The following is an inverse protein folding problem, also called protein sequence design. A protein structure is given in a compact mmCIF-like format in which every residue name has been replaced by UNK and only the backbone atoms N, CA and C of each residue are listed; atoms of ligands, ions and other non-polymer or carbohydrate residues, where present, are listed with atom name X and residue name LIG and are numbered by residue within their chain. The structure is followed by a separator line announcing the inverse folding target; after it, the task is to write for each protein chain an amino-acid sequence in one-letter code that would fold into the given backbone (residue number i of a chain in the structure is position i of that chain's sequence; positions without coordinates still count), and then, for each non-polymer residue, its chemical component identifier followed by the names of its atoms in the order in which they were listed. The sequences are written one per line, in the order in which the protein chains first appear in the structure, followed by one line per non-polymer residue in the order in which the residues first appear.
data_IF_631987058202
#
_entry.id   IF_631987058202
#
_cell.length_a   1.000
_cell.length_b   1.000
_cell.length_c   1.000
_cell.angle_alpha   90.00
_cell.angle_beta   90.00
_cell.angle_gamma   90.00
#
_symmetry.space_group_name_H-M   'P 1'
#
loop_
_entity.id
_entity.type
_entity.pdbx_description
1 polymer ?
#
# COMPACT_ATOMS: atom_id res chain seq x y z
N UNK A 1 30.67 -27.45 -63.06
CA UNK A 1 29.79 -27.62 -61.53
C UNK A 1 29.20 -26.40 -61.55
N UNK A 2 27.83 -26.36 -61.60
CA UNK A 2 27.04 -25.53 -60.14
C UNK A 2 27.31 -25.52 -59.20
N UNK A 3 27.56 -24.26 -58.62
CA UNK A 3 27.37 -23.86 -56.86
C UNK A 3 26.31 -23.42 -56.33
N UNK A 4 25.67 -24.74 -55.78
CA UNK A 4 24.41 -24.20 -55.30
C UNK A 4 24.78 -23.03 -54.06
N UNK A 5 24.74 -22.24 -54.02
CA UNK A 5 24.69 -21.10 -53.61
C UNK A 5 23.38 -20.45 -52.73
N UNK A 6 22.46 -21.14 -52.67
CA UNK A 6 20.96 -21.15 -52.82
C UNK A 6 20.95 -21.24 -50.76
N UNK A 7 21.90 -22.26 -50.65
CA UNK A 7 21.43 -22.40 -49.01
C UNK A 7 21.97 -21.76 -47.81
N UNK A 8 22.93 -20.63 -47.58
CA UNK A 8 23.05 -19.91 -46.43
C UNK A 8 22.06 -19.07 -46.30
N UNK A 9 20.94 -18.33 -47.42
CA UNK A 9 20.09 -17.70 -47.32
C UNK A 9 18.53 -18.01 -46.78
N UNK A 10 18.72 -19.25 -46.82
CA UNK A 10 17.22 -19.65 -46.83
C UNK A 10 17.27 -20.44 -45.55
N UNK A 11 18.70 -20.73 -44.53
CA UNK A 11 19.19 -21.47 -43.13
C UNK A 11 18.90 -19.72 -41.87
N UNK A 12 19.37 -18.79 -42.87
CA UNK A 12 19.54 -17.47 -42.15
C UNK A 12 17.77 -17.06 -41.61
N UNK A 13 17.37 -16.95 -42.86
CA UNK A 13 15.47 -16.31 -42.71
C UNK A 13 15.09 -17.28 -42.00
N UNK A 14 14.99 -18.94 -42.35
CA UNK A 14 14.67 -19.98 -41.49
C UNK A 14 14.70 -19.67 -39.72
N UNK A 15 16.05 -19.43 -39.25
CA UNK A 15 17.02 -19.05 -38.00
C UNK A 15 16.20 -17.58 -37.76
N UNK A 16 16.30 -16.59 -38.67
CA UNK A 16 15.26 -15.61 -38.19
C UNK A 16 13.92 -15.49 -37.55
N UNK A 17 13.29 -16.56 -38.79
CA UNK A 17 11.60 -16.59 -38.19
C UNK A 17 11.98 -17.78 -37.10
N UNK A 18 12.47 -18.40 -36.52
CA UNK A 18 12.47 -19.16 -35.69
C UNK A 18 12.51 -18.58 -34.03
N UNK A 19 13.76 -17.35 -34.32
CA UNK A 19 14.11 -16.19 -33.29
C UNK A 19 12.65 -15.44 -33.01
N UNK A 20 12.26 -14.45 -34.25
CA UNK A 20 11.35 -14.11 -33.70
C UNK A 20 9.86 -14.73 -33.91
N UNK A 21 9.45 -15.86 -33.46
CA UNK A 21 8.36 -16.49 -32.98
C UNK A 21 9.13 -16.94 -31.63
N UNK A 22 9.98 -17.46 -31.13
CA UNK A 22 10.81 -17.73 -29.80
C UNK A 22 10.59 -16.85 -28.97
N UNK A 23 11.02 -15.27 -29.64
CA UNK A 23 10.72 -14.07 -29.25
C UNK A 23 9.17 -13.57 -28.74
N UNK A 24 8.39 -13.67 -29.53
CA UNK A 24 6.70 -13.33 -29.60
C UNK A 24 6.34 -14.26 -28.83
N UNK A 25 6.68 -15.58 -28.83
CA UNK A 25 5.57 -16.73 -27.88
C UNK A 25 6.96 -16.38 -25.87
N UNK A 26 7.92 -15.71 -25.59
CA UNK A 26 8.33 -15.75 -24.42
C UNK A 26 7.80 -14.04 -24.04
N UNK A 27 7.14 -12.94 -24.95
CA UNK A 27 6.43 -12.01 -24.58
C UNK A 27 5.26 -12.09 -24.44
N UNK A 28 4.68 -12.84 -24.46
CA UNK A 28 2.77 -13.91 -24.46
C UNK A 28 3.13 -14.14 -23.42
N UNK A 29 4.21 -15.10 -23.34
CA UNK A 29 4.71 -16.06 -21.64
C UNK A 29 4.33 -15.41 -20.98
N UNK A 30 5.26 -14.59 -20.37
CA UNK A 30 5.76 -13.43 -19.38
C UNK A 30 4.69 -12.80 -19.36
N UNK A 31 3.68 -12.14 -19.78
CA UNK A 31 2.02 -11.01 -19.48
C UNK A 31 1.34 -11.73 -19.20
N UNK A 32 1.68 -13.35 -19.71
CA UNK A 32 0.31 -14.44 -19.13
C UNK A 32 0.70 -14.29 -17.23
N UNK A 33 2.09 -14.20 -17.02
CA UNK A 33 2.38 -14.55 -15.75
C UNK A 33 2.17 -13.69 -14.91
N UNK A 34 2.48 -12.49 -15.14
CA UNK A 34 2.50 -11.01 -14.65
C UNK A 34 1.22 -10.32 -14.07
N UNK A 35 -0.13 -10.84 -15.13
CA UNK A 35 -1.62 -10.67 -14.95
C UNK A 35 -2.52 -12.06 -14.95
N UNK A 36 -3.34 -11.58 -14.49
CA UNK A 36 -4.43 -13.03 -13.71
C UNK A 36 -4.67 -13.77 -15.45
N UNK A 37 -5.35 -15.06 -15.43
CA UNK A 37 -5.33 -15.33 -16.11
C UNK A 37 -7.05 -14.89 -17.10
N UNK A 38 -7.80 -14.45 -16.31
CA UNK A 38 -8.94 -13.99 -16.87
C UNK A 38 -8.79 -12.37 -17.38
N UNK A 39 -7.57 -11.75 -17.32
CA UNK A 39 -7.79 -10.32 -17.95
C UNK A 39 -7.31 -10.61 -19.23
N UNK A 40 -8.44 -10.54 -20.00
CA UNK A 40 -8.29 -10.46 -21.60
C UNK A 40 -7.72 -9.15 -22.29
N UNK A 41 -6.35 -9.20 -23.01
CA UNK A 41 -5.64 -8.49 -23.42
C UNK A 41 -6.86 -6.99 -24.17
N UNK A 42 -7.91 -7.54 -25.00
CA UNK A 42 -9.03 -6.65 -25.92
C UNK A 42 -9.64 -6.22 -24.97
N UNK A 43 -10.12 -6.14 -23.30
CA UNK A 43 -10.83 -5.81 -22.62
C UNK A 43 -9.79 -4.27 -21.70
N UNK A 44 -8.93 -3.82 -22.40
CA UNK A 44 -7.94 -2.67 -21.86
C UNK A 44 -7.40 -2.30 -23.48
N UNK A 45 -6.88 -0.71 -22.99
CA UNK A 45 -5.44 -0.20 -23.24
C UNK A 45 -4.42 -0.40 -22.63
N UNK A 46 -3.20 -0.62 -23.23
CA UNK A 46 -1.96 -0.31 -22.35
C UNK A 46 -1.51 1.00 -22.38
N UNK A 47 -2.06 1.99 -21.48
CA UNK A 47 -1.73 3.55 -21.40
C UNK A 47 -1.86 3.93 -20.12
N UNK A 48 -0.66 4.95 -19.91
CA UNK A 48 -0.63 5.40 -18.69
C UNK A 48 -1.46 6.78 -18.88
N UNK A 49 -1.80 8.17 -20.24
CA UNK A 49 -2.76 8.64 -20.71
C UNK A 49 -3.75 8.16 -21.07
N UNK A 50 -5.05 8.71 -20.25
CA UNK A 50 -6.30 8.78 -20.57
C UNK A 50 -7.04 9.65 -21.51
N UNK A 51 -6.91 8.71 -23.23
CA UNK A 51 -6.94 9.16 -24.25
C UNK A 51 -7.75 8.61 -25.29
N UNK A 52 -9.08 7.45 -24.41
CA UNK A 52 -9.89 7.07 -24.84
C UNK A 52 -10.65 6.41 -23.63
N UNK A 53 -12.09 6.44 -23.88
CA UNK A 53 -12.84 5.66 -22.82
C UNK A 53 -13.09 4.04 -22.58
N UNK A 54 -11.90 3.38 -22.08
CA UNK A 54 -12.23 2.02 -21.78
C UNK A 54 -11.35 1.87 -20.81
N UNK A 55 -11.03 0.75 -20.41
CA UNK A 55 -10.13 -0.02 -19.24
C UNK A 55 -8.69 0.18 -19.49
N UNK A 56 -8.08 0.65 -18.89
CA UNK A 56 -6.65 0.74 -18.96
C UNK A 56 -5.61 0.37 -17.69
N UNK A 57 -4.62 -0.51 -18.70
CA UNK A 57 -3.68 -1.14 -17.60
C UNK A 57 -2.45 -0.26 -17.96
N UNK A 58 -2.24 0.44 -16.68
CA UNK A 58 -0.69 0.88 -16.45
C UNK A 58 0.46 0.49 -15.86
N UNK A 59 1.29 0.33 -16.50
CA UNK A 59 2.65 -0.71 -15.83
C UNK A 59 3.50 0.28 -14.88
N UNK A 60 3.52 -0.28 -13.67
CA UNK A 60 4.45 0.42 -13.07
C UNK A 60 5.77 0.85 -13.65
N UNK A 61 6.31 1.98 -12.97
CA UNK A 61 7.42 2.87 -13.76
C UNK A 61 8.88 1.86 -14.01
N UNK A 62 9.00 1.15 -12.59
CA UNK A 62 10.41 0.81 -11.77
C UNK A 62 10.58 -0.09 -11.62
N UNK A 63 8.96 -1.69 -11.85
CA UNK A 63 8.95 -2.93 -11.45
C UNK A 63 8.36 -3.59 -12.30
N UNK A 64 8.05 -4.68 -12.23
CA UNK A 64 7.27 -5.80 -13.18
C UNK A 64 5.57 -5.67 -12.36
N UNK A 65 5.22 -4.92 -12.05
CA UNK A 65 3.83 -4.20 -11.22
C UNK A 65 3.12 -3.82 -12.40
N UNK A 66 1.49 -4.08 -12.14
CA UNK A 66 0.36 -3.06 -12.91
C UNK A 66 -0.30 -2.56 -12.37
N UNK A 67 -1.23 -1.58 -12.39
CA UNK A 67 -2.49 -1.12 -12.23
C UNK A 67 -3.52 -1.10 -13.65
N UNK A 68 -4.46 -1.81 -12.79
CA UNK A 68 -5.78 -1.74 -13.86
C UNK A 68 -6.69 -0.50 -13.21
N UNK A 69 -7.04 0.08 -14.05
CA UNK A 69 -8.29 1.24 -13.83
C UNK A 69 -9.30 0.90 -14.90
N UNK A 70 -10.34 0.80 -14.39
CA UNK A 70 -11.42 0.33 -14.67
C UNK A 70 -12.23 1.88 -15.66
N UNK A 71 -13.00 1.50 -16.69
CA UNK A 71 -13.45 3.28 -17.33
C UNK A 71 -14.21 3.64 -16.57
N UNK A 72 -15.23 2.85 -15.51
CA UNK A 72 -15.81 3.22 -14.75
C UNK A 72 -15.44 4.35 -13.94
N UNK A 73 -14.42 4.01 -13.46
CA UNK A 73 -13.42 5.00 -12.82
C UNK A 73 -12.93 6.34 -12.98
N UNK A 74 -13.18 6.17 -14.77
CA UNK A 74 -12.82 7.56 -15.40
C UNK A 74 -14.24 8.08 -15.34
N UNK A 75 -15.09 7.55 -15.59
CA UNK A 75 -16.55 8.41 -15.53
C UNK A 75 -16.79 8.95 -14.31
N UNK A 76 -16.66 8.08 -12.93
CA UNK A 76 -17.30 8.01 -11.69
C UNK A 76 -16.15 8.95 -10.87
N UNK A 77 -14.99 9.36 -11.05
CA UNK A 77 -14.37 9.74 -10.23
C UNK A 77 -12.95 10.60 -10.74
N UNK A 78 -13.82 11.54 -11.19
CA UNK A 78 -12.76 13.07 -11.99
C UNK A 78 -11.56 12.71 -12.26
N UNK A 79 -11.67 11.59 -13.56
CA UNK A 79 -10.26 11.06 -14.24
C UNK A 79 -11.02 11.69 -15.32
N UNK A 80 -9.91 12.68 -16.21
CA UNK A 80 -10.26 13.04 -17.16
C UNK A 80 -9.43 12.98 -18.20
N UNK A 81 -9.77 13.15 -20.07
CA UNK A 81 -9.88 13.43 -20.93
C UNK A 81 -7.97 14.20 -20.85
N UNK A 82 -6.91 13.27 -20.68
CA UNK A 82 -5.89 13.68 -20.76
C UNK A 82 -5.10 13.90 -19.87
N UNK A 83 -5.73 13.17 -18.74
CA UNK A 83 -4.83 12.99 -17.47
C UNK A 83 -4.26 11.68 -17.40
N UNK A 84 -2.52 11.94 -17.13
CA UNK A 84 -2.00 10.86 -16.91
C UNK A 84 -2.01 10.37 -15.53
N UNK A 85 -2.19 8.91 -15.47
CA UNK A 85 -1.83 7.91 -14.13
C UNK A 85 -0.97 7.41 -14.29
N UNK A 86 -0.26 7.57 -13.54
CA UNK A 86 1.19 6.47 -12.87
C UNK A 86 1.11 5.49 -11.30
N UNK A 87 1.56 4.26 -11.85
CA UNK A 87 2.15 3.86 -11.40
C UNK A 87 3.86 3.58 -10.85
N UNK A 88 4.29 3.62 -9.42
CA UNK A 88 5.44 3.55 -8.96
C UNK A 88 5.79 2.86 -7.75
N UNK A 89 6.26 1.79 -8.04
CA UNK A 89 7.22 1.30 -6.76
C UNK A 89 8.15 2.23 -5.80
N UNK A 90 7.85 2.55 -4.77
CA UNK A 90 8.46 3.29 -3.87
C UNK A 90 9.36 2.70 -2.51
N UNK A 91 9.61 3.63 -1.58
CA UNK A 91 10.24 2.95 0.04
C UNK A 91 8.61 2.67 0.52
N UNK A 92 9.35 1.28 1.18
CA UNK A 92 8.85 0.72 1.93
C UNK A 92 7.77 1.15 3.42
N UNK A 93 6.64 1.21 2.78
CA UNK A 93 5.76 2.29 4.13
C UNK A 93 6.02 2.07 5.22
N UNK A 94 6.16 0.83 5.76
CA UNK A 94 6.72 0.19 7.28
C UNK A 94 8.32 0.53 7.81
N UNK A 95 9.02 0.62 6.48
CA UNK A 95 10.37 1.54 7.05
C UNK A 95 10.39 3.08 6.83
N UNK A 96 9.70 3.64 6.68
CA UNK A 96 9.54 5.03 6.64
C UNK A 96 9.21 5.41 8.23
N UNK A 97 10.38 5.96 8.71
CA UNK A 97 10.79 6.95 9.97
C UNK A 97 8.77 8.19 10.05
N UNK A 98 8.93 8.52 9.10
CA UNK A 98 7.26 9.43 9.57
C UNK A 98 6.28 8.73 9.48
N UNK A 99 6.23 7.87 9.53
CA UNK A 99 5.26 6.30 9.94
C UNK A 99 5.53 5.72 11.01
N UNK A 100 4.44 5.25 11.59
CA UNK A 100 4.41 3.67 12.72
C UNK A 100 3.28 3.31 12.54
N UNK A 101 3.11 1.87 12.63
CA UNK A 101 2.39 1.04 12.67
C UNK A 101 2.29 -0.08 13.71
N UNK A 102 1.84 -0.93 14.63
CA UNK A 102 1.93 -1.96 15.19
C UNK A 102 3.26 -2.94 15.44
N UNK A 103 3.77 -2.91 16.48
CA UNK A 103 4.97 -3.53 16.63
C UNK A 103 5.02 -5.02 15.99
N UNK A 104 5.71 -5.47 15.25
CA UNK A 104 5.96 -6.37 14.25
C UNK A 104 4.93 -6.74 12.96
N UNK A 105 4.36 -5.83 12.50
CA UNK A 105 3.71 -5.94 11.21
C UNK A 105 4.89 -6.11 10.15
N UNK A 106 4.13 -6.86 9.03
CA UNK A 106 4.84 -7.21 7.78
C UNK A 106 4.53 -6.89 6.69
N UNK A 107 5.45 -6.22 6.06
CA UNK A 107 5.25 -6.18 4.10
C UNK A 107 4.97 -7.57 4.05
N UNK A 108 3.77 -7.67 3.12
CA UNK A 108 3.24 -8.66 1.97
C UNK A 108 3.51 -8.81 0.91
N UNK A 109 3.20 -6.66 0.62
CA UNK A 109 3.83 -6.30 -0.97
C UNK A 109 4.53 -5.73 -1.04
N UNK A 110 5.35 -4.80 -2.24
CA UNK A 110 6.05 -3.78 -2.34
C UNK A 110 4.86 -2.55 -2.31
N UNK A 111 5.67 -1.18 -1.73
CA UNK A 111 4.98 -0.21 -1.54
C UNK A 111 4.66 0.67 -3.30
N UNK A 112 3.23 0.79 -3.00
CA UNK A 112 3.10 1.78 -4.36
C UNK A 112 2.69 3.16 -3.93
N UNK A 113 2.99 4.12 -5.36
CA UNK A 113 2.51 5.25 -5.59
C UNK A 113 1.62 5.61 -6.34
N UNK A 114 0.57 5.61 -6.46
CA UNK A 114 -0.75 5.94 -7.39
C UNK A 114 -0.28 7.59 -7.88
N UNK A 115 0.00 8.13 -9.10
CA UNK A 115 -0.54 9.85 -9.07
C UNK A 115 -1.64 10.08 -10.42
N UNK A 116 -2.10 10.58 -10.06
CA UNK A 116 -2.69 11.37 -11.01
C UNK A 116 -1.95 12.56 -11.49
N UNK A 117 -1.77 13.09 -12.68
CA UNK A 117 -0.78 13.97 -13.19
C UNK A 117 -2.20 14.49 -14.17
N UNK A 118 -2.77 16.04 -13.64
CA UNK A 118 -3.56 17.15 -14.85
C UNK A 118 -2.45 18.09 -15.24
N UNK A 119 -2.30 18.22 -15.99
CA UNK A 119 -1.50 19.42 -16.97
C UNK A 119 0.33 19.05 -16.03
N UNK A 120 0.46 18.18 -15.60
CA UNK A 120 1.75 18.07 -14.81
C UNK A 120 1.81 18.39 -13.42
N UNK A 121 0.57 18.70 -13.07
CA UNK A 121 0.40 18.75 -11.56
C UNK A 121 -0.21 17.67 -11.10
N UNK A 122 0.35 16.53 -9.74
CA UNK A 122 -0.41 15.81 -9.19
C UNK A 122 -1.71 16.20 -8.31
N UNK A 123 -2.42 15.43 -8.68
CA UNK A 123 -3.86 15.82 -8.00
C UNK A 123 -4.22 14.83 -6.76
N UNK A 124 -5.00 14.90 -5.69
CA UNK A 124 -5.16 13.98 -4.95
C UNK A 124 -6.60 13.66 -5.18
N UNK A 125 -7.20 12.40 -5.39
CA UNK A 125 -8.43 11.69 -5.68
C UNK A 125 -8.55 10.66 -4.67
N UNK A 126 -9.46 11.15 -3.79
CA UNK A 126 -10.36 10.57 -2.71
C UNK A 126 -11.17 9.77 -3.26
N UNK A 127 -11.07 8.01 -3.84
CA UNK A 127 -12.67 8.09 -4.27
C UNK A 127 -13.18 7.06 -4.14
N UNK A 128 -14.31 6.35 -4.15
CA UNK A 128 -15.28 5.60 -3.74
C UNK A 128 -14.33 3.92 -4.09
N UNK A 129 -15.09 3.34 -3.37
CA UNK A 129 -14.25 1.62 -3.11
C UNK A 129 -14.25 1.17 -4.50
N UNK A 130 -13.38 0.14 -4.53
CA UNK A 130 -12.84 -0.05 -6.05
C UNK A 130 -12.17 0.59 -7.18
N UNK A 131 -11.88 1.72 -6.95
CA UNK A 131 -11.51 2.77 -7.86
C UNK A 131 -10.30 1.94 -8.78
N UNK A 132 -9.49 1.49 -8.27
CA UNK A 132 -8.36 0.64 -9.28
C UNK A 132 -7.63 -0.47 -8.43
N UNK A 133 -7.33 -1.50 -9.48
CA UNK A 133 -6.64 -2.69 -8.81
C UNK A 133 -4.92 -2.56 -9.39
N UNK A 134 -4.28 -3.04 -8.21
CA UNK A 134 -2.89 -3.23 -8.18
C UNK A 134 -2.74 -4.90 -8.59
N UNK A 135 -1.13 -5.28 -9.37
CA UNK A 135 -1.12 -6.91 -9.49
C UNK A 135 0.12 -5.96 -8.79
N UNK A 136 0.71 -7.07 -8.25
CA UNK A 136 1.87 -6.93 -7.86
C UNK A 136 2.46 -8.41 -7.12
N UNK A 137 3.84 -8.25 -6.96
CA UNK A 137 4.50 -9.67 -6.43
C UNK A 137 4.19 -9.21 -4.97
N UNK A 138 3.90 -10.36 -4.61
CA UNK A 138 3.86 -10.93 -2.90
C UNK A 138 4.85 -11.43 -2.33
N UNK A 139 5.58 -10.76 -1.26
CA UNK A 139 7.05 -11.03 -0.28
C UNK A 139 6.63 -12.22 0.30
N UNK A 140 7.71 -13.49 -0.01
CA UNK A 140 7.77 -14.47 0.59
C UNK A 140 6.06 -15.66 0.67
N UNK A 141 6.09 -16.72 1.53
CA UNK A 141 4.82 -17.66 1.39
C UNK A 141 3.91 -17.40 2.48
N UNK A 142 3.83 -15.98 3.19
CA UNK A 142 2.55 -15.88 3.49
C UNK A 142 0.78 -15.66 3.38
N UNK A 143 0.17 -16.37 4.20
CA UNK A 143 -1.29 -16.96 4.24
C UNK A 143 -2.00 -14.87 3.13
N UNK A 144 -2.58 -14.92 2.63
CA UNK A 144 -2.95 -13.22 2.31
C UNK A 144 -4.54 -13.03 2.88
N UNK A 145 -4.89 -14.42 3.81
CA UNK A 145 -6.62 -14.42 4.42
C UNK A 145 -6.17 -13.17 5.62
N UNK A 146 -4.93 -12.67 6.37
CA UNK A 146 -4.98 -12.23 6.57
C UNK A 146 -4.53 -10.73 6.53
N UNK A 147 -4.25 -9.95 4.91
CA UNK A 147 -4.13 -9.23 4.27
C UNK A 147 -4.98 -7.97 4.79
N UNK A 148 -3.86 -6.70 5.23
CA UNK A 148 -4.23 -5.25 5.42
C UNK A 148 -3.84 -4.76 4.40
N UNK A 149 -5.17 -3.68 3.86
CA UNK A 149 -4.55 -3.00 2.64
C UNK A 149 -4.03 -1.48 3.67
N UNK A 150 -2.55 -1.01 3.62
CA UNK A 150 -2.33 -0.06 4.39
C UNK A 150 -1.77 1.32 3.65
N UNK A 151 -2.81 2.22 3.64
CA UNK A 151 -2.97 3.44 2.65
C UNK A 151 -2.24 4.77 3.31
N UNK A 152 -1.90 5.21 2.59
CA UNK A 152 -1.39 6.68 2.85
C UNK A 152 -1.88 7.41 1.66
N UNK A 153 -2.49 8.27 2.28
CA UNK A 153 -2.94 9.61 0.64
C UNK A 153 -2.92 11.31 1.60
N UNK A 154 -3.92 11.26 2.23
CA UNK A 154 -4.04 12.45 3.29
C UNK A 154 -3.04 11.61 4.99
N UNK A 155 -3.90 11.08 5.81
CA UNK A 155 -3.40 9.88 6.46
C UNK A 155 -3.65 8.68 6.60
N UNK A 156 -2.28 8.33 7.60
CA UNK A 156 -2.49 6.88 7.32
C UNK A 156 -3.01 5.69 7.51
N UNK A 157 -3.93 4.93 6.93
CA UNK A 157 -5.09 4.32 7.08
C UNK A 157 -4.76 2.90 6.91
N UNK A 158 -5.72 2.05 8.00
CA UNK A 158 -5.86 0.54 6.93
C UNK A 158 -7.06 -0.64 7.30
N UNK A 159 -7.34 -1.06 6.04
CA UNK A 159 -8.65 -1.57 6.70
C UNK A 159 -8.30 -3.38 6.12
N UNK A 160 -8.96 -4.23 5.94
CA UNK A 160 -8.96 -5.50 5.65
C UNK A 160 -9.22 -5.60 4.07
N UNK A 161 -7.93 -6.49 3.69
CA UNK A 161 -7.78 -6.38 1.99
C UNK A 161 -8.51 -7.60 1.41
N UNK A 162 -9.06 -7.59 0.55
CA UNK A 162 -9.82 -8.49 -0.47
C UNK A 162 -8.49 -8.60 -1.13
N UNK A 163 -7.53 -9.67 -1.04
CA UNK A 163 -6.43 -10.33 -1.92
C UNK A 163 -6.47 -11.75 -2.63
N UNK A 164 -6.71 -11.93 -3.53
CA UNK A 164 -6.94 -13.32 -4.63
C UNK A 164 -4.95 -13.18 -5.20
N UNK A 165 -4.92 -14.08 -4.74
CA UNK A 165 -3.41 -14.58 -5.22
C UNK A 165 -3.58 -15.41 -6.98
N UNK A 166 -2.59 -15.57 -7.19
CA UNK A 166 -2.01 -15.63 -8.76
C UNK A 166 -0.69 -16.01 -8.86
N UNK A 167 -1.20 -17.05 -9.66
CA UNK A 167 0.25 -17.73 -10.13
C UNK A 167 1.18 -17.85 -8.90
N UNK A 168 2.61 -17.69 -9.19
CA UNK A 168 3.30 -18.37 -7.88
C UNK A 168 3.56 -17.26 -6.68
N UNK A 169 3.68 -16.37 -6.92
CA UNK A 169 3.97 -14.97 -5.86
C UNK A 169 3.44 -14.13 -6.52
N UNK A 170 2.13 -13.35 -6.54
CA UNK A 170 1.31 -12.69 -7.63
C UNK A 170 0.08 -12.46 -6.82
N UNK A 171 0.05 -11.50 -6.12
CA UNK A 171 -2.06 -11.11 -5.99
C UNK A 171 -2.21 -10.09 -6.31
N UNK A 172 -3.55 -9.65 -6.36
CA UNK A 172 -3.94 -8.26 -6.87
C UNK A 172 -4.80 -8.01 -5.78
N UNK A 173 -4.79 -6.47 -5.55
CA UNK A 173 -6.23 -6.59 -4.80
C UNK A 173 -6.03 -4.39 -5.09
N UNK A 174 -7.56 -4.61 -4.68
CA UNK A 174 -8.19 -3.15 -4.80
C UNK A 174 -7.52 -2.34 -4.08
N UNK A 175 -7.53 -0.96 -4.57
CA UNK A 175 -7.11 0.46 -4.23
C UNK A 175 -8.54 1.60 -4.03
N UNK A 176 -8.27 2.39 -3.26
CA UNK A 176 -9.65 3.78 -3.11
C UNK A 176 -8.97 4.83 -3.80
N UNK A 177 -8.79 5.35 -4.86
CA UNK A 177 -7.99 6.05 -5.00
C UNK A 177 -6.51 6.61 -5.31
N UNK A 178 -6.32 7.83 -4.83
CA UNK A 178 -4.54 8.27 -5.28
C UNK A 178 -3.65 8.46 -4.04
N UNK A 179 -2.41 7.81 -3.49
CA UNK A 179 -2.04 7.68 -2.36
C UNK A 179 -0.80 6.85 -2.75
N UNK A 180 -0.16 6.99 -1.71
CA UNK A 180 0.77 5.42 -1.16
C UNK A 180 0.07 4.05 -0.41
N UNK A 181 0.49 3.02 -1.24
CA UNK A 181 -0.72 1.49 -0.61
C UNK A 181 0.45 0.77 -0.76
N UNK A 182 0.20 -0.56 0.08
CA UNK A 182 0.98 -1.64 0.26
C UNK A 182 -0.02 -2.89 1.28
N UNK A 183 -0.07 -4.00 0.85
CA UNK A 183 -0.34 -4.80 1.43
C UNK A 183 0.53 -5.36 2.99
N UNK A 184 0.27 -5.55 4.00
CA UNK A 184 0.75 -5.57 5.05
C UNK A 184 -0.30 -6.30 5.97
N UNK A 185 0.84 -7.51 6.71
CA UNK A 185 0.07 -7.98 7.58
C UNK A 185 0.14 -7.59 9.34
N UNK A 186 -0.83 -6.76 9.59
CA UNK A 186 -0.96 -5.74 10.85
C UNK A 186 -0.78 -6.99 11.66
N UNK A 187 0.25 -6.85 12.67
CA UNK A 187 0.56 -7.79 14.38
C UNK A 187 -0.87 -7.32 14.92
N UNK A 188 -0.96 -8.31 15.69
CA UNK A 188 -2.61 -8.64 16.82
C UNK A 188 -2.09 -7.59 18.01
N UNK A 189 -0.58 -7.23 18.47
CA UNK A 189 -0.42 -6.35 19.75
C UNK A 189 -0.25 -5.11 19.33
N UNK A 190 -1.15 -4.44 19.93
CA UNK A 190 -1.48 -3.20 19.94
C UNK A 190 -0.56 -1.88 20.34
N UNK A 191 1.10 -2.37 19.99
CA UNK A 191 1.37 -1.20 20.47
C UNK A 191 2.59 -0.48 19.21
N UNK A 192 2.91 0.26 19.52
CA UNK A 192 3.67 1.22 18.74
C UNK A 192 5.21 1.46 19.84
N UNK A 193 6.29 1.02 19.21
CA UNK A 193 7.65 1.40 19.58
C UNK A 193 8.06 2.74 18.88
N UNK A 194 8.29 3.81 19.81
CA UNK A 194 8.46 5.21 18.70
C UNK A 194 9.98 5.91 19.27
N UNK A 195 11.45 5.06 18.76
CA UNK A 195 12.85 5.68 19.18
C UNK A 195 12.67 7.28 18.64
N UNK A 196 12.88 8.21 19.35
CA UNK A 196 13.42 9.00 19.27
C UNK A 196 13.53 9.96 17.71
N UNK A 197 12.53 10.04 16.91
CA UNK A 197 12.30 10.69 15.65
C UNK A 197 12.10 11.90 15.76
N UNK A 198 12.89 13.03 15.30
CA UNK A 198 13.16 14.49 14.96
C UNK A 198 12.27 14.78 13.69
N UNK A 199 11.29 14.11 13.24
CA UNK A 199 10.34 14.52 12.49
C UNK A 199 8.37 14.02 12.99
N UNK A 200 7.63 14.87 12.74
CA UNK A 200 6.01 14.63 12.49
C UNK A 200 6.20 13.02 12.42
N UNK A 201 5.05 12.51 13.07
CA UNK A 201 4.88 10.77 12.62
C UNK A 201 3.76 10.86 12.42
N UNK A 202 3.09 9.96 11.28
CA UNK A 202 1.53 9.69 11.28
C UNK A 202 1.69 8.01 11.91
N UNK A 203 0.79 7.92 13.24
CA UNK A 203 0.96 6.58 13.47
C UNK A 203 -0.46 6.00 13.36
N UNK A 204 -0.49 4.93 13.23
CA UNK A 204 -1.70 4.01 13.79
C UNK A 204 -1.69 2.49 14.25
N UNK A 205 -2.78 2.52 14.89
CA UNK A 205 -2.67 1.29 15.94
C UNK A 205 -3.64 0.84 15.41
N UNK A 206 -3.90 -0.93 15.00
CA UNK A 206 -4.98 -1.06 13.93
C UNK A 206 -5.11 -2.18 14.30
N UNK A 207 -6.60 -3.23 14.51
CA UNK A 207 -7.08 -4.25 14.71
C UNK A 207 -8.35 -4.41 14.03
N UNK A 208 -9.26 -5.37 13.45
CA UNK A 208 -10.45 -5.13 13.24
C UNK A 208 -11.31 -4.73 13.85
N UNK A 209 -11.45 -4.57 14.88
CA UNK A 209 -12.39 -4.25 16.32
C UNK A 209 -11.82 -2.77 17.08
N UNK A 210 -10.89 -2.26 16.26
CA UNK A 210 -9.81 -1.39 17.39
C UNK A 210 -9.04 -0.78 16.18
N UNK A 211 -9.31 0.74 16.21
CA UNK A 211 -8.85 1.69 15.46
C UNK A 211 -8.02 2.88 16.06
N UNK A 212 -6.67 3.31 16.16
CA UNK A 212 -6.11 4.53 16.77
C UNK A 212 -5.04 5.45 15.78
N UNK A 213 -5.63 6.30 15.50
CA UNK A 213 -4.88 6.99 14.53
C UNK A 213 -4.42 8.10 15.22
N UNK A 214 -2.78 8.54 15.45
CA UNK A 214 -2.68 9.35 16.20
C UNK A 214 -1.18 10.17 15.33
N UNK A 215 -1.07 11.84 15.27
CA UNK A 215 -0.45 12.63 14.94
C UNK A 215 0.36 12.97 15.97
N UNK A 216 1.93 12.68 15.46
CA UNK A 216 2.81 12.59 17.10
C UNK A 216 3.85 13.92 16.44
N UNK A 217 3.81 15.16 16.90
CA UNK A 217 4.75 16.51 16.25
C UNK A 217 6.06 15.97 17.22
N UNK A 218 7.35 16.12 15.91
CA UNK A 218 8.33 16.07 15.87
C UNK A 218 9.29 16.36 17.74
N UNK A 219 8.08 18.03 18.23
CA UNK A 219 8.45 18.77 19.29
C UNK A 219 8.22 18.08 20.34
N UNK A 220 6.99 16.68 20.26
CA UNK A 220 6.95 15.93 21.40
C UNK A 220 7.54 14.32 22.05
N UNK A 221 7.97 14.97 20.42
CA UNK A 221 9.19 13.26 20.67
C UNK A 221 10.68 13.99 21.15
N UNK A 222 10.69 15.12 20.86
CA UNK A 222 12.46 15.59 21.36
C UNK A 222 11.85 16.22 22.70
N UNK A 223 10.72 16.73 23.21
CA UNK A 223 10.70 16.52 24.71
C UNK A 223 10.45 15.40 25.56
N UNK A 224 9.76 14.32 25.21
CA UNK A 224 9.33 12.91 25.97
C UNK A 224 10.58 12.11 25.76
N UNK A 225 10.76 12.33 24.55
CA UNK A 225 11.92 10.91 24.20
C UNK A 225 11.28 9.51 23.77
N UNK A 226 11.79 8.52 23.78
CA UNK A 226 11.42 7.07 23.87
C UNK A 226 10.12 6.99 24.20
N UNK A 227 9.24 6.78 23.57
CA UNK A 227 7.93 6.72 23.46
C UNK A 227 7.30 5.54 22.75
N UNK A 228 6.46 5.05 23.94
CA UNK A 228 5.76 3.46 23.97
C UNK A 228 4.02 4.19 23.88
N UNK A 229 3.33 3.13 22.89
CA UNK A 229 1.61 3.83 23.34
C UNK A 229 1.56 2.61 23.00
N UNK A 230 0.37 2.10 24.00
CA UNK A 230 -0.40 0.62 23.30
C UNK A 230 -1.62 0.68 23.84
N UNK A 231 -2.45 0.19 23.23
CA UNK A 231 -4.14 -0.23 23.50
C UNK A 231 -4.21 -1.17 24.81
N UNK A 232 -4.94 -1.19 25.80
CA UNK A 232 -5.27 -2.03 26.73
C UNK A 232 -6.87 -2.13 27.05
N UNK A 233 -7.43 -3.77 27.26
CA UNK A 233 -8.76 -3.68 27.42
C UNK A 233 -9.24 -3.05 28.31
N UNK A 234 -8.61 -2.89 29.35
CA UNK A 234 -8.77 -2.43 30.73
C UNK A 234 -7.83 -1.90 31.83
N UNK A 235 -8.02 -1.03 32.53
CA UNK A 235 -7.04 0.20 33.01
C UNK A 235 -6.46 -1.19 34.32
N UNK A 236 -5.28 -0.87 34.86
CA UNK A 236 -4.84 -1.49 35.88
C UNK A 236 -5.34 -1.63 36.93
N UNK A 237 -5.29 -3.14 38.32
CA UNK A 237 -6.42 -2.68 39.50
C UNK A 237 -5.52 -1.38 40.07
N UNK A 238 -4.65 -1.14 39.79
CA UNK A 238 -3.73 0.58 40.37
C UNK A 238 -4.62 1.23 40.09
N UNK A 239 -4.75 1.86 38.48
CA UNK A 239 -5.56 2.94 38.26
C UNK A 239 -6.78 2.89 38.25
N UNK A 240 -7.92 1.73 38.81
CA UNK A 240 -9.10 1.42 38.80
C UNK A 240 -9.01 1.75 40.44
N UNK A 241 -8.72 1.66 41.43
CA UNK A 241 -8.37 2.09 42.68
C UNK A 241 -8.29 3.54 42.55
N UNK A 242 -7.10 4.18 41.95
CA UNK A 242 -7.18 5.51 42.21
C UNK A 242 -8.21 6.28 41.98
N UNK A 243 -9.10 5.70 40.44
CA UNK A 243 -10.24 6.73 39.61
C UNK A 243 -11.31 6.26 40.63
N UNK A 244 -11.59 5.21 41.07
CA UNK A 244 -12.52 4.57 42.06
C UNK A 244 -12.39 6.03 43.26
N UNK A 245 -11.79 6.20 43.37
CA UNK A 245 -11.38 7.42 44.79
C UNK A 245 -11.53 8.56 44.40
N UNK A 246 -11.29 8.87 42.91
CA UNK A 246 -11.98 10.07 42.63
C UNK A 246 -13.45 10.10 42.46
N UNK A 247 -13.51 9.25 41.85
CA UNK A 247 -14.73 9.32 41.59
C UNK A 247 -15.87 8.15 41.53
N UNK A 248 -16.32 7.70 42.66
CA UNK A 248 -17.28 6.93 43.14
C UNK A 248 -18.26 6.80 42.66
N UNK A 249 -18.52 5.10 42.13
CA UNK A 249 -18.91 4.76 40.66
C UNK A 249 -18.75 5.01 39.38
N UNK A 250 -17.34 5.34 39.36
CA UNK A 250 -16.84 5.13 37.69
C UNK A 250 -16.52 3.56 37.34
N UNK A 251 -17.32 2.95 36.54
CA UNK A 251 -17.16 2.36 35.76
C UNK A 251 -16.58 2.27 34.28
N UNK A 252 -15.56 1.66 34.48
CA UNK A 252 -14.33 2.07 32.89
C UNK A 252 -15.26 1.07 31.70
N UNK A 253 -16.14 1.15 30.72
CA UNK A 253 -16.61 0.65 29.80
C UNK A 253 -15.64 0.50 28.24
N UNK A 254 -14.08 1.15 28.45
CA UNK A 254 -13.53 1.35 27.19
C UNK A 254 -12.80 0.60 27.74
N UNK A 255 -11.61 0.66 25.95
CA UNK A 255 -10.27 0.51 26.27
C UNK A 255 -9.29 1.41 27.23
N UNK A 256 -8.38 1.29 27.35
CA UNK A 256 -7.22 2.24 27.61
C UNK A 256 -6.33 2.77 26.91
N UNK A 257 -5.60 3.72 26.56
CA UNK A 257 -4.75 3.98 25.83
C UNK A 257 -3.69 4.54 26.96
N UNK A 258 -2.32 3.57 26.84
CA UNK A 258 -1.79 3.96 27.90
C UNK A 258 -0.55 4.12 26.88
N UNK A 259 0.15 5.83 27.29
CA UNK A 259 1.55 6.45 27.04
C UNK A 259 2.97 6.33 28.06
N UNK A 260 3.32 5.71 27.67
CA UNK A 260 4.91 6.01 28.07
C UNK A 260 5.86 6.49 27.62
N UNK A 261 6.28 7.34 28.47
CA UNK A 261 7.76 8.37 27.74
C UNK A 261 8.79 8.46 28.28
N UNK A 262 9.94 8.15 27.93
CA UNK A 262 11.28 8.15 28.51
C UNK A 262 11.21 9.22 29.70
N UNK A 263 10.96 10.51 29.35
CA UNK A 263 11.25 11.50 30.13
C UNK A 263 9.35 11.89 31.19
N UNK A 264 10.18 12.23 32.34
CA UNK A 264 8.63 12.27 32.80
C UNK A 264 7.74 13.87 31.75
N UNK A 265 6.87 13.92 31.55
CA UNK A 265 6.00 15.45 30.88
C UNK A 265 6.03 16.20 32.70
N UNK A 266 6.72 17.49 32.33
CA UNK A 266 7.38 18.11 33.16
C UNK A 266 6.21 18.92 33.10
N UNK A 267 5.13 18.68 33.98
CA UNK A 267 3.81 19.39 34.33
C UNK A 267 4.18 21.41 33.96
N UNK A 268 3.61 21.87 32.48
CA UNK A 268 3.88 23.18 32.62
C UNK A 268 2.73 23.72 33.16
N UNK A 269 2.75 23.78 34.51
CA UNK A 269 1.05 24.47 35.75
C UNK A 269 0.14 25.15 34.49
N UNK A 270 -0.69 24.85 34.43
CA UNK A 270 -1.72 25.98 33.90
C UNK A 270 -1.67 27.17 34.73
N UNK A 271 -1.16 27.72 33.96
CA UNK A 271 -1.22 29.51 34.24
C UNK A 271 -2.94 29.73 35.05
N UNK A 272 -2.69 29.98 35.97
CA UNK A 272 -3.44 30.12 37.04
C UNK A 272 -4.31 31.66 36.52
#
# INVERSE_FOLDING_TARGET
MKHNTARPLTFLIAFSLLLSALISSSCNNRENILLPPNLDPKDYVLSSHILVYSDHLIRSENDDSYLYLPKESIADHLIWYQDKVSLKRVDPMLDRDSLAVNSGSQSLSASYRVQILRNSESITLESTKDFATIYSNVKGNHSLNNASLLSLRYTLNAEPALCTGYGKNRAYFGIDGSGDFALTEMSANLRLDLQDKNKDIQALLYAPDTYLQIFIPSAFMDDMGDTEITIQNQASDAQNALLSGFYPNFAQATEVIEVKTQNNAQSSAVPM
#
